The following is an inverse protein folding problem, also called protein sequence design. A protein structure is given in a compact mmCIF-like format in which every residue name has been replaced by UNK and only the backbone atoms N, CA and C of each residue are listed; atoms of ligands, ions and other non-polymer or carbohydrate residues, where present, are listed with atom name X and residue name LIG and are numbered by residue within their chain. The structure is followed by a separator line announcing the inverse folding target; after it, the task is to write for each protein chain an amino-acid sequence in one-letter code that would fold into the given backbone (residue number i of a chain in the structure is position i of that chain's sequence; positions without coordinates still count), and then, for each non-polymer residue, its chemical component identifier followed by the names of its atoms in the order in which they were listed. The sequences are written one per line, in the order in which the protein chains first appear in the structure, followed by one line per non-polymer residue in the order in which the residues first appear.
data_IF_262069207789
#
_entry.id   IF_262069207789
#
_cell.length_a   1.000
_cell.length_b   1.000
_cell.length_c   1.000
_cell.angle_alpha   90.00
_cell.angle_beta   90.00
_cell.angle_gamma   90.00
#
_symmetry.space_group_name_H-M   'P 1'
#
loop_
_entity.id
_entity.type
_entity.pdbx_description
1 polymer ?
#
# COMPACT_ATOMS: atom_id res chain seq x y z
N UNK A 1 -25.06 -31.27 11.89
CA UNK A 1 -24.13 -30.52 13.24
C UNK A 1 -23.47 -28.93 12.60
N UNK A 2 -24.51 -27.61 12.63
CA UNK A 2 -23.91 -26.57 12.12
C UNK A 2 -22.07 -26.14 13.04
N UNK A 3 -21.28 -25.87 12.34
CA UNK A 3 -20.27 -25.62 12.63
C UNK A 3 -20.01 -24.01 13.06
N UNK A 4 -19.87 -23.44 14.13
CA UNK A 4 -19.45 -22.11 14.31
C UNK A 4 -18.52 -21.30 14.07
N UNK A 5 -17.69 -20.97 13.30
CA UNK A 5 -16.93 -20.25 12.91
C UNK A 5 -16.36 -18.83 13.28
N UNK A 6 -15.97 -18.64 14.42
CA UNK A 6 -15.64 -17.11 14.92
C UNK A 6 -14.48 -16.36 14.28
N UNK A 7 -14.35 -16.13 13.18
CA UNK A 7 -13.12 -15.82 12.65
C UNK A 7 -12.57 -14.02 13.20
N UNK A 8 -11.50 -14.37 14.20
CA UNK A 8 -10.42 -13.37 14.72
C UNK A 8 -10.42 -12.08 13.44
N UNK A 9 -10.85 -10.91 13.85
CA UNK A 9 -10.25 -9.89 13.19
C UNK A 9 -8.79 -9.61 12.97
N UNK A 10 -7.89 -9.59 12.10
CA UNK A 10 -6.60 -10.08 11.88
C UNK A 10 -5.80 -8.45 11.29
N UNK A 11 -6.70 -7.54 11.93
CA UNK A 11 -6.53 -5.99 11.40
C UNK A 11 -6.32 -5.86 9.61
N UNK A 12 -5.71 -4.84 8.89
CA UNK A 12 -5.99 -4.37 7.51
C UNK A 12 -4.52 -4.11 6.86
N UNK A 13 -4.42 -4.68 6.00
CA UNK A 13 -3.07 -3.70 5.37
C UNK A 13 -3.31 -2.76 4.34
N UNK A 14 -2.78 -2.13 3.78
CA UNK A 14 -2.70 -0.75 3.01
C UNK A 14 -1.78 -1.37 1.68
N UNK A 15 -2.54 -1.49 0.63
CA UNK A 15 -1.78 -1.63 -0.74
C UNK A 15 -1.53 -0.10 -1.40
N UNK A 16 -0.55 0.33 -1.79
CA UNK A 16 -0.42 1.30 -2.07
C UNK A 16 0.55 1.26 -3.29
N UNK A 17 0.17 2.13 -4.51
CA UNK A 17 0.43 1.89 -5.99
C UNK A 17 0.90 3.33 -6.56
N UNK A 18 1.80 3.55 -7.14
CA UNK A 18 2.03 4.89 -7.52
C UNK A 18 2.46 4.41 -9.15
N UNK A 19 2.20 5.35 -9.90
CA UNK A 19 2.48 5.15 -11.11
C UNK A 19 3.17 6.63 -11.49
N UNK A 20 4.55 6.65 -12.02
CA UNK A 20 5.44 7.55 -12.79
C UNK A 20 5.31 7.61 -13.81
N UNK A 21 4.79 8.74 -14.30
CA UNK A 21 4.36 8.81 -16.18
C UNK A 21 5.95 9.42 -16.79
N UNK A 22 6.88 9.53 -16.17
CA UNK A 22 7.78 9.71 -17.03
C UNK A 22 8.68 8.91 -17.41
N UNK A 23 8.82 7.45 -16.29
CA UNK A 23 9.43 6.34 -16.62
C UNK A 23 8.31 5.28 -17.46
N UNK A 24 7.22 5.62 -17.19
CA UNK A 24 5.93 4.72 -17.68
C UNK A 24 5.80 3.39 -16.58
N UNK A 25 6.15 3.55 -15.43
CA UNK A 25 6.47 2.60 -14.55
C UNK A 25 5.77 2.70 -13.33
N UNK A 26 4.81 1.70 -12.85
CA UNK A 26 4.59 1.48 -11.65
C UNK A 26 5.33 0.69 -10.49
N UNK A 27 4.84 1.82 -9.58
CA UNK A 27 5.30 1.15 -8.14
C UNK A 27 4.84 0.71 -7.34
N UNK A 28 4.77 -0.44 -5.85
CA UNK A 28 3.65 -0.68 -4.88
C UNK A 28 4.52 -1.02 -3.85
N UNK A 29 3.53 -0.43 -2.59
CA UNK A 29 4.03 -1.02 -1.51
C UNK A 29 2.83 -1.47 -0.35
N UNK A 30 3.48 -2.35 0.28
CA UNK A 30 2.49 -3.34 1.17
C UNK A 30 3.01 -2.38 2.88
N UNK A 31 1.63 -1.84 3.33
CA UNK A 31 2.09 -1.30 4.38
C UNK A 31 0.94 -1.90 5.96
N UNK A 32 1.33 -2.03 6.98
CA UNK A 32 0.34 -2.79 8.12
C UNK A 32 -0.40 -1.55 8.39
N UNK A 33 -0.16 -0.14 7.86
CA UNK A 33 -1.50 1.20 8.25
C UNK A 33 -1.88 1.77 7.15
N UNK A 34 -3.23 2.15 7.21
CA UNK A 34 -3.33 2.97 6.20
C UNK A 34 -2.74 4.62 6.51
N UNK A 35 -2.31 5.28 6.76
CA UNK A 35 -2.08 6.41 7.32
C UNK A 35 -1.52 7.49 6.55
N UNK A 36 -1.07 8.47 6.25
CA UNK A 36 -0.51 9.48 5.27
C UNK A 36 0.58 9.18 5.11
N UNK A 37 1.42 8.97 6.09
CA UNK A 37 2.75 8.73 6.18
C UNK A 37 3.79 7.67 5.11
N UNK A 38 2.90 6.49 4.85
CA UNK A 38 3.20 5.88 4.06
C UNK A 38 3.23 6.50 2.28
N UNK A 39 1.91 6.68 2.46
CA UNK A 39 1.69 8.09 1.74
C UNK A 39 2.44 8.64 0.87
N UNK A 40 3.10 9.64 1.49
CA UNK A 40 3.97 10.68 1.21
C UNK A 40 5.88 9.89 1.15
N UNK A 41 5.66 8.54 1.60
CA UNK A 41 6.82 8.16 1.54
C UNK A 41 7.15 7.52 -0.07
N UNK A 42 5.74 7.12 -0.56
CA UNK A 42 5.83 6.14 -1.72
C UNK A 42 5.89 7.54 -3.07
N UNK A 43 5.10 8.85 -2.86
CA UNK A 43 5.24 9.55 -3.81
C UNK A 43 6.64 10.18 -3.78
N UNK A 44 7.58 10.30 -2.32
CA UNK A 44 8.60 11.46 -2.32
C UNK A 44 9.71 10.12 -3.40
N UNK A 45 9.50 8.96 -3.12
CA UNK A 45 10.39 7.91 -3.58
C UNK A 45 10.20 7.57 -5.10
N UNK A 46 8.62 7.76 -5.88
CA UNK A 46 8.53 7.79 -7.09
C UNK A 46 9.24 9.39 -7.99
N UNK A 47 8.73 10.21 -7.24
CA UNK A 47 9.74 11.93 -7.55
C UNK A 47 10.81 12.09 -7.65
N UNK A 48 11.52 11.67 -6.74
CA UNK A 48 12.65 11.24 -6.57
C UNK A 48 13.88 10.34 -7.37
N UNK A 49 13.22 9.26 -8.17
CA UNK A 49 13.42 8.24 -9.15
C UNK A 49 13.36 8.82 -10.64
N UNK A 50 12.55 9.77 -10.86
CA UNK A 50 12.05 10.13 -11.97
C UNK A 50 13.37 11.86 -12.34
N UNK A 51 14.36 11.77 -12.03
CA UNK A 51 15.69 12.37 -12.76
C UNK A 51 16.21 11.28 -13.96
#
# INVERSE_FOLDING_TARGET
MPVNHTYGHGGALAYLAAYDVHAAKVFGRTEERTSIVPFMTLATQVMSRSG
#
